data_IF_319444883558
#
_entry.id   IF_319444883558
#
_cell.length_a   1.000
_cell.length_b   1.000
_cell.length_c   1.000
_cell.angle_alpha   90.00
_cell.angle_beta   90.00
_cell.angle_gamma   90.00
#
_symmetry.space_group_name_H-M   'P 1'
#
loop_
_entity.id
_entity.type
_entity.pdbx_description
1 polymer ?
#
# COMPACT_ATOMS: atom_id res chain seq x y z
N UNK A 1 -22.02 2.88 -29.15
CA UNK A 1 -20.81 2.04 -28.02
C UNK A 1 -21.05 2.92 -26.88
N UNK A 2 -21.74 3.81 -26.57
CA UNK A 2 -21.44 4.33 -25.14
C UNK A 2 -22.02 3.72 -24.46
N UNK A 3 -23.64 3.10 -24.46
CA UNK A 3 -24.08 1.80 -23.75
C UNK A 3 -23.20 0.35 -23.24
N UNK A 4 -22.41 0.20 -23.82
CA UNK A 4 -21.37 -0.44 -23.89
C UNK A 4 -19.96 -0.32 -22.47
N UNK A 5 -19.69 1.12 -22.69
CA UNK A 5 -18.88 1.81 -21.76
C UNK A 5 -19.25 2.26 -20.79
N UNK A 6 -20.74 2.11 -20.08
CA UNK A 6 -21.40 2.06 -19.42
C UNK A 6 -22.06 1.32 -18.62
N UNK A 7 -22.53 -0.01 -19.37
CA UNK A 7 -22.56 -1.35 -18.76
C UNK A 7 -20.94 -1.67 -17.65
N UNK A 8 -20.07 -1.59 -18.14
CA UNK A 8 -18.69 -1.96 -18.16
C UNK A 8 -18.53 -1.27 -16.77
N UNK A 9 -18.67 0.12 -16.16
CA UNK A 9 -18.66 0.82 -15.07
C UNK A 9 -19.44 0.69 -14.04
N UNK A 10 -20.65 0.24 -14.12
CA UNK A 10 -22.08 0.04 -13.53
C UNK A 10 -21.28 -1.80 -13.25
N UNK A 11 -21.37 -2.44 -13.79
CA UNK A 11 -20.93 -3.63 -13.43
C UNK A 11 -19.46 -3.40 -12.24
N UNK A 12 -18.74 -2.50 -12.59
CA UNK A 12 -17.31 -2.71 -11.52
C UNK A 12 -18.10 -1.90 -9.92
N UNK A 13 -18.92 -1.67 -10.23
CA UNK A 13 -19.68 -0.69 -8.88
C UNK A 13 -20.49 -1.51 -8.61
N UNK A 14 -21.20 -3.15 -8.49
CA UNK A 14 -21.77 -3.71 -8.67
C UNK A 14 -21.13 -5.22 -7.58
N UNK A 15 -19.71 -5.21 -7.69
CA UNK A 15 -18.62 -6.14 -7.11
C UNK A 15 -18.88 -6.09 -5.94
N UNK A 16 -19.80 -6.61 -5.08
CA UNK A 16 -19.20 -7.02 -4.01
C UNK A 16 -20.58 -7.90 -3.54
N UNK A 17 -20.77 -8.93 -4.39
CA UNK A 17 -21.77 -10.50 -3.31
C UNK A 17 -20.80 -10.85 -2.33
N UNK A 18 -21.28 -11.09 -0.96
CA UNK A 18 -20.10 -11.74 0.20
C UNK A 18 -19.99 -12.83 -0.27
N UNK A 19 -18.60 -13.50 -0.30
CA UNK A 19 -17.82 -14.64 -0.79
C UNK A 19 -16.83 -14.82 -1.88
N UNK A 20 -16.58 -14.26 -2.87
CA UNK A 20 -15.68 -14.47 -3.67
C UNK A 20 -15.15 -13.52 -4.36
N UNK A 21 -13.46 -14.04 -3.60
CA UNK A 21 -12.26 -13.84 -3.88
C UNK A 21 -11.61 -12.09 -4.71
N UNK A 22 -11.67 -11.49 -3.99
CA UNK A 22 -11.25 -10.03 -4.35
C UNK A 22 -10.49 -9.75 -5.96
N UNK A 23 -10.80 -8.68 -6.29
CA UNK A 23 -10.04 -8.66 -7.79
C UNK A 23 -8.88 -8.72 -7.27
N UNK A 24 -7.91 -9.63 -8.54
CA UNK A 24 -6.57 -9.60 -8.05
C UNK A 24 -5.84 -8.26 -8.51
N UNK A 25 -6.08 -7.33 -8.57
CA UNK A 25 -5.51 -5.82 -8.54
C UNK A 25 -5.76 -5.52 -6.93
N UNK A 26 -6.99 -5.52 -6.47
CA UNK A 26 -6.93 -5.17 -5.04
C UNK A 26 -6.67 -5.91 -3.81
N UNK A 27 -6.55 -7.61 -4.43
CA UNK A 27 -5.13 -8.17 -3.41
C UNK A 27 -4.20 -7.67 -3.44
N UNK A 28 -3.49 -7.33 -4.86
CA UNK A 28 -2.48 -6.90 -5.03
C UNK A 28 -1.95 -5.35 -4.04
N UNK A 29 -2.58 -4.37 -4.20
CA UNK A 29 -2.34 -3.50 -3.34
C UNK A 29 -2.63 -3.77 -1.77
N UNK A 30 -3.66 -4.94 -1.48
CA UNK A 30 -3.89 -4.72 0.28
C UNK A 30 -2.10 -5.53 0.28
N UNK A 31 -1.98 -6.32 -0.26
CA UNK A 31 -0.58 -6.91 0.10
C UNK A 31 0.44 -5.88 -0.10
N UNK A 32 0.74 -5.24 -1.21
CA UNK A 32 1.92 -3.86 -0.77
C UNK A 32 1.83 -2.96 0.21
N UNK A 33 0.64 -2.78 0.70
CA UNK A 33 0.31 -1.76 1.99
C UNK A 33 0.32 -2.68 3.20
N UNK A 34 0.71 -3.96 3.27
CA UNK A 34 0.99 -5.14 4.16
C UNK A 34 2.78 -4.65 4.31
N UNK A 35 2.88 -5.22 3.50
CA UNK A 35 4.56 -4.74 2.95
C UNK A 35 5.11 -3.57 3.67
N UNK A 36 4.31 -2.24 2.94
CA UNK A 36 4.56 -1.41 3.56
C UNK A 36 4.13 -0.76 5.29
N UNK A 37 3.30 -1.49 5.90
CA UNK A 37 3.58 -1.53 7.36
C UNK A 37 4.11 -1.96 8.29
N UNK A 38 4.98 -3.21 7.53
CA UNK A 38 6.02 -3.79 7.97
C UNK A 38 7.20 -2.94 7.77
N UNK A 39 7.84 -2.35 6.87
CA UNK A 39 8.85 -1.34 6.51
C UNK A 39 8.79 -0.22 7.53
N UNK A 40 7.63 -0.11 7.53
CA UNK A 40 7.16 1.21 8.76
C UNK A 40 7.58 1.17 10.30
N UNK A 41 6.88 0.29 10.29
CA UNK A 41 7.18 -0.24 11.95
C UNK A 41 8.76 -0.65 12.11
N UNK A 42 9.60 -1.07 11.16
CA UNK A 42 11.11 -1.61 11.34
C UNK A 42 11.66 0.03 11.43
N UNK A 43 11.03 1.05 11.22
CA UNK A 43 11.87 2.33 11.12
C UNK A 43 11.54 2.52 12.97
N UNK A 44 12.98 3.38 13.31
CA UNK A 44 13.67 4.12 14.91
C UNK A 44 12.36 5.25 15.03
N UNK A 45 10.96 5.13 15.14
CA UNK A 45 9.80 5.97 15.16
C UNK A 45 9.00 5.41 16.32
N UNK A 46 8.22 6.23 16.73
CA UNK A 46 7.43 6.24 17.43
C UNK A 46 5.99 6.01 16.56
N UNK A 47 5.27 5.35 17.07
CA UNK A 47 4.08 4.74 15.96
C UNK A 47 2.94 5.94 16.32
N UNK A 48 2.90 7.08 16.65
CA UNK A 48 2.34 8.60 16.93
C UNK A 48 2.89 9.12 15.72
N UNK A 49 4.20 9.33 15.21
CA UNK A 49 5.04 9.50 14.17
C UNK A 49 4.39 8.82 12.69
N UNK A 50 4.66 7.61 12.56
CA UNK A 50 4.19 6.49 11.66
C UNK A 50 2.85 6.35 11.60
N UNK A 51 1.90 6.88 12.14
CA UNK A 51 0.39 6.56 11.92
C UNK A 51 0.11 8.00 11.28
N UNK A 52 0.69 9.08 11.14
CA UNK A 52 1.03 10.35 10.50
C UNK A 52 1.42 10.75 9.32
N UNK A 53 2.54 9.72 8.47
CA UNK A 53 3.72 9.31 7.06
C UNK A 53 2.49 8.49 6.49
N UNK A 54 2.27 9.49 5.23
CA UNK A 54 2.31 9.11 4.07
C UNK A 54 3.19 7.92 3.33
N UNK A 55 2.66 6.82 2.55
CA UNK A 55 3.71 6.01 2.03
C UNK A 55 4.45 6.51 1.50
N UNK A 56 4.79 7.74 0.68
CA UNK A 56 5.99 8.17 -0.19
C UNK A 56 7.09 8.74 0.68
N UNK A 57 6.84 9.00 1.85
CA UNK A 57 7.27 9.37 3.22
C UNK A 57 8.36 8.06 3.82
N UNK A 58 7.07 7.36 4.03
CA UNK A 58 7.40 5.99 4.51
C UNK A 58 8.79 5.49 3.70
N UNK A 59 8.94 5.40 2.52
CA UNK A 59 9.91 4.98 1.67
C UNK A 59 10.89 5.84 1.55
N UNK A 60 10.68 7.11 1.55
CA UNK A 60 12.15 7.91 1.51
C UNK A 60 12.63 7.88 3.02
N UNK A 61 11.95 7.34 4.07
CA UNK A 61 12.94 7.16 5.37
C UNK A 61 13.38 6.10 5.40
N UNK A 62 13.10 5.23 4.88
CA UNK A 62 13.27 3.37 4.86
C UNK A 62 14.78 3.57 3.64
N UNK A 63 15.09 4.17 3.30
CA UNK A 63 15.85 4.10 1.96
C UNK A 63 17.20 4.90 2.66
N UNK A 64 16.72 6.21 3.40
CA UNK A 64 17.37 7.10 4.01
C UNK A 64 17.80 6.11 5.94
N UNK A 65 17.57 5.36 6.17
CA UNK A 65 17.95 4.50 7.14
C UNK A 65 18.70 3.88 6.86
N UNK A 66 18.23 2.98 5.85
CA UNK A 66 19.06 1.59 5.29
C UNK A 66 20.62 2.27 4.66
N UNK A 67 20.75 3.63 4.09
CA UNK A 67 21.78 4.00 3.96
C UNK A 67 22.89 4.52 4.86
N UNK A 68 21.58 5.01 5.49
CA UNK A 68 23.03 5.58 7.35
C UNK A 68 23.18 4.63 7.78
N UNK A 69 22.78 3.37 8.16
CA UNK A 69 22.94 1.99 8.87
C UNK A 69 23.63 1.30 7.80
N UNK A 70 23.97 1.39 6.73
CA UNK A 70 25.15 0.59 6.18
C UNK A 70 26.32 1.52 5.98
N UNK A 71 26.61 2.55 6.13
CA UNK A 71 27.20 3.95 5.76
C UNK A 71 28.25 3.56 7.44
N UNK A 72 27.49 3.52 8.55
CA UNK A 72 27.93 3.25 10.02
C UNK A 72 28.31 1.63 10.19
N UNK A 73 27.86 0.54 9.66
CA UNK A 73 28.15 -0.66 9.55
C UNK A 73 29.38 -1.09 8.99
N UNK A 74 30.13 -0.31 7.76
CA UNK A 74 31.13 -0.82 7.16
C UNK A 74 32.51 -0.22 7.56
#
# INVERSE_FOLDING_TARGET
>A
MFARYAACILQIREASKPGLATNPSKRHRERLNSELEIVAELLPYEQNVISRLDKLSVLRLAVSYLQIKAHFQG
#
